data_IF_115076264017
#
_entry.id   IF_115076264017
#
_cell.length_a   1.000
_cell.length_b   1.000
_cell.length_c   1.000
_cell.angle_alpha   90.00
_cell.angle_beta   90.00
_cell.angle_gamma   90.00
#
_symmetry.space_group_name_H-M   'P 1'
#
loop_
_entity.id
_entity.type
_entity.pdbx_description
1 polymer ?
#
# COMPACT_ATOMS: atom_id res chain seq x y z
N UNK A 1 -28.85 7.37 4.82
CA UNK A 1 -27.44 6.69 6.18
C UNK A 1 -26.50 6.31 5.06
N UNK A 2 -25.24 7.00 5.35
CA UNK A 2 -24.00 6.76 4.92
C UNK A 2 -23.45 6.63 6.54
N UNK A 3 -23.23 5.41 7.17
CA UNK A 3 -22.41 5.44 8.45
C UNK A 3 -20.87 5.70 8.17
N UNK A 4 -20.65 6.45 9.59
CA UNK A 4 -19.25 6.66 9.62
C UNK A 4 -18.90 4.82 9.83
N UNK A 5 -18.42 4.81 8.45
CA UNK A 5 -17.12 3.13 8.04
C UNK A 5 -16.17 3.44 9.18
N UNK A 6 -16.93 2.37 10.62
CA UNK A 6 -15.81 2.54 11.56
C UNK A 6 -13.99 1.54 10.90
N UNK A 7 -13.56 2.78 10.91
CA UNK A 7 -11.95 2.56 10.46
C UNK A 7 -11.63 1.98 11.47
N UNK A 8 -11.52 -0.02 10.69
CA UNK A 8 -10.90 -0.97 11.53
C UNK A 8 -9.84 -0.73 11.63
N UNK A 9 -9.23 -1.11 13.01
CA UNK A 9 -7.54 -0.70 13.03
C UNK A 9 -7.18 -2.10 13.33
N UNK A 10 -6.26 -2.63 12.84
CA UNK A 10 -5.67 -4.01 12.44
C UNK A 10 -3.96 -3.79 12.64
N UNK A 11 -3.56 -4.77 13.36
CA UNK A 11 -1.77 -4.68 13.97
C UNK A 11 -1.13 -5.28 12.59
N UNK A 12 0.38 -4.78 12.28
CA UNK A 12 1.24 -4.87 10.87
C UNK A 12 0.80 -6.57 10.96
N UNK A 13 1.06 -7.64 11.96
CA UNK A 13 0.58 -8.67 11.41
C UNK A 13 -0.60 -9.43 10.70
N UNK A 14 -1.25 -8.86 11.50
CA UNK A 14 -2.75 -9.09 10.78
C UNK A 14 -2.94 -8.52 9.58
N UNK A 15 -2.60 -6.97 8.77
CA UNK A 15 -2.15 -6.74 7.72
C UNK A 15 -1.29 -7.27 6.73
N UNK A 16 -0.39 -8.10 7.23
CA UNK A 16 0.30 -8.43 6.47
C UNK A 16 -0.37 -10.08 6.13
N UNK A 17 -0.96 -10.55 6.88
CA UNK A 17 -1.86 -11.96 6.28
C UNK A 17 -3.23 -11.57 5.51
N UNK A 18 -3.90 -10.15 5.83
CA UNK A 18 -4.70 -9.71 4.52
C UNK A 18 -4.07 -9.63 3.23
N UNK A 19 -3.22 -8.46 3.55
CA UNK A 19 -2.23 -7.95 2.29
C UNK A 19 -1.53 -8.99 1.16
N UNK A 20 -1.14 -10.71 1.65
CA UNK A 20 0.17 -11.09 1.61
C UNK A 20 1.16 -10.61 1.67
N UNK A 21 1.26 -9.37 2.40
CA UNK A 21 2.67 -8.51 2.50
C UNK A 21 3.64 -9.80 3.52
N UNK A 22 4.81 -8.88 3.49
CA UNK A 22 5.50 -9.42 4.59
C UNK A 22 5.57 -8.06 5.58
N UNK A 23 5.25 -9.00 6.78
CA UNK A 23 5.69 -7.97 8.23
C UNK A 23 6.51 -7.07 8.01
N UNK A 24 8.06 -7.67 7.83
CA UNK A 24 9.15 -6.73 7.85
C UNK A 24 8.98 -5.66 6.74
N UNK A 25 8.15 -5.65 5.06
CA UNK A 25 7.93 -4.78 4.85
C UNK A 25 7.32 -3.83 5.55
N UNK A 26 6.30 -4.15 5.83
CA UNK A 26 4.96 -3.43 6.73
C UNK A 26 5.62 -2.42 7.32
N UNK A 27 6.64 -3.02 8.52
CA UNK A 27 7.14 -2.47 9.49
C UNK A 27 7.72 -1.78 8.78
N UNK A 28 9.13 -1.77 7.65
CA UNK A 28 9.23 -0.99 6.99
C UNK A 28 8.91 0.59 6.42
N UNK A 29 7.47 0.09 6.15
CA UNK A 29 7.01 1.17 5.60
C UNK A 29 6.26 2.55 6.37
N UNK A 30 6.03 1.61 7.65
CA UNK A 30 5.87 2.31 8.42
C UNK A 30 6.51 2.99 9.26
N UNK A 31 8.02 2.66 9.21
CA UNK A 31 8.94 3.12 9.90
C UNK A 31 9.27 4.63 8.98
N UNK A 32 9.75 4.34 7.48
CA UNK A 32 9.80 4.91 6.60
C UNK A 32 8.40 6.51 6.27
N UNK A 33 7.48 6.18 6.93
CA UNK A 33 6.31 7.10 7.00
C UNK A 33 5.06 6.97 6.05
N UNK A 34 5.39 5.44 4.65
CA UNK A 34 4.59 5.53 3.73
C UNK A 34 3.40 5.30 4.10
N UNK A 35 3.24 4.43 5.07
CA UNK A 35 1.58 3.92 5.69
C UNK A 35 1.04 4.99 6.81
N UNK A 36 -0.33 5.18 6.87
CA UNK A 36 -1.02 5.74 7.77
C UNK A 36 -1.15 5.12 9.03
N UNK A 37 -0.63 5.03 10.22
CA UNK A 37 -0.66 4.11 11.24
C UNK A 37 -1.00 5.23 12.61
N UNK A 38 -1.64 4.20 13.69
CA UNK A 38 -2.13 4.82 14.75
C UNK A 38 -1.17 4.38 15.91
N UNK A 39 -0.50 5.23 16.56
CA UNK A 39 0.93 4.53 17.85
C UNK A 39 -0.58 4.25 18.79
N UNK A 40 -0.97 3.34 19.47
CA UNK A 40 -1.63 3.25 20.52
C UNK A 40 -0.72 2.90 21.36
N UNK A 41 -0.04 3.11 22.55
CA UNK A 41 0.87 2.94 23.59
C UNK A 41 2.58 2.08 22.78
N UNK A 42 2.41 0.95 22.84
CA UNK A 42 3.81 0.67 22.21
C UNK A 42 2.98 -0.52 21.01
N UNK A 43 1.75 0.01 20.84
CA UNK A 43 1.49 -0.72 19.48
C UNK A 43 1.42 0.26 18.05
N UNK A 44 1.78 -0.19 17.14
CA UNK A 44 1.13 0.09 15.91
C UNK A 44 -0.07 -0.48 15.53
N UNK A 45 -1.07 0.33 14.70
CA UNK A 45 -2.41 0.15 14.34
C UNK A 45 -2.58 0.58 13.20
N UNK A 46 -3.66 -0.23 11.65
CA UNK A 46 -3.30 0.60 10.94
C UNK A 46 -4.81 0.09 10.57
N UNK A 47 -4.92 1.35 9.64
CA UNK A 47 -6.61 1.58 9.08
C UNK A 47 -6.08 -0.03 7.97
N UNK A 48 -7.27 -0.84 7.97
CA UNK A 48 -6.96 -2.20 6.92
C UNK A 48 -6.90 -1.68 5.31
N UNK A 49 -7.93 -0.26 4.82
CA UNK A 49 -7.02 0.13 3.36
C UNK A 49 -6.03 0.47 3.35
N UNK A 50 -5.02 0.80 4.57
CA UNK A 50 -3.62 1.90 4.41
C UNK A 50 -2.66 1.46 3.48
N UNK A 51 -2.81 0.02 2.82
CA UNK A 51 -2.02 -0.75 1.65
C UNK A 51 -2.34 -0.34 0.21
N UNK A 52 -4.00 -0.64 0.19
CA UNK A 52 -4.75 -0.13 -0.85
C UNK A 52 -4.21 1.43 -1.12
N UNK A 53 -4.74 2.43 -0.22
CA UNK A 53 -4.47 3.43 -0.51
C UNK A 53 -2.87 3.95 -0.31
N UNK A 54 -1.89 3.46 -0.30
CA UNK A 54 -0.39 3.19 -0.49
C UNK A 54 -0.33 2.85 -2.12
N UNK A 55 -0.52 1.78 -2.25
CA UNK A 55 -0.25 1.40 -3.90
C UNK A 55 -1.16 2.74 -4.65
N UNK A 56 -2.29 2.53 -4.09
CA UNK A 56 -3.36 3.88 -4.81
C UNK A 56 -2.36 5.07 -5.39
N UNK A 57 -1.61 5.86 -4.17
CA UNK A 57 -0.59 7.02 -4.33
C UNK A 57 0.67 6.57 -5.06
N UNK A 58 1.13 5.32 -4.14
CA UNK A 58 2.79 5.69 -5.25
C UNK A 58 2.04 4.34 -6.69
N UNK A 59 1.24 4.15 -6.73
CA UNK A 59 1.48 3.41 -8.41
C UNK A 59 1.80 4.16 -9.69
N UNK A 60 3.47 3.76 -10.20
CA UNK A 60 3.86 4.54 -11.11
C UNK A 60 2.78 3.63 -12.50
N UNK A 61 2.04 4.31 -13.46
CA UNK A 61 1.61 3.54 -14.52
C UNK A 61 2.96 2.70 -15.26
N UNK A 62 2.52 1.66 -15.73
CA UNK A 62 3.86 1.12 -16.94
C UNK A 62 4.00 1.75 -17.86
N UNK A 63 5.09 2.08 -17.87
CA UNK A 63 5.59 2.77 -18.74
C UNK A 63 5.30 2.06 -20.15
N UNK A 64 4.35 1.68 -21.04
CA UNK A 64 4.44 1.04 -22.15
C UNK A 64 5.41 1.43 -23.23
N UNK A 65 6.99 0.91 -23.35
CA UNK A 65 7.87 1.08 -24.35
C UNK A 65 7.19 0.38 -25.08
N UNK A 66 6.37 0.64 -26.17
CA UNK A 66 6.01 0.53 -27.56
C UNK A 66 6.86 0.86 -28.26
N UNK A 67 8.62 0.17 -27.97
CA UNK A 67 9.04 0.05 -29.19
C UNK A 67 8.14 0.20 -30.42
N UNK A 68 7.80 1.26 -31.10
CA UNK A 68 7.54 0.90 -32.64
C UNK A 68 9.05 1.21 -33.43
N UNK A 69 9.38 -0.02 -33.64
CA UNK A 69 10.56 -0.27 -34.33
C UNK A 69 9.89 0.00 -35.56
N UNK A 70 10.02 0.75 -36.26
CA UNK A 70 9.83 1.07 -37.14
C UNK A 70 10.57 0.01 -38.38
N UNK A 71 9.56 -0.64 -38.86
CA UNK A 71 9.70 -1.23 -39.92
C UNK A 71 9.64 -0.25 -41.64
N UNK A 72 10.83 -0.12 -42.02
CA UNK A 72 10.34 0.86 -43.20
C UNK A 72 12.08 1.75 -43.15
N UNK A 73 12.62 1.57 -44.26
CA UNK A 73 13.83 2.48 -44.77
C UNK A 73 14.53 0.88 -46.04
N UNK A 74 14.05 0.80 -46.80
CA UNK A 74 14.83 0.54 -48.41
C UNK A 74 15.86 -0.21 -48.29
#
# INVERSE_FOLDING_TARGET
MSTLDAVELISPRQLARRTGWAEKRIRTLIDNRHLRYIRIGTRYLLPVNAVDEYIAREMVEPVSEVKARGEGDD
#
